data_IF_395026412460
#
_entry.id   IF_395026412460
#
_cell.length_a   1.000
_cell.length_b   1.000
_cell.length_c   1.000
_cell.angle_alpha   90.00
_cell.angle_beta   90.00
_cell.angle_gamma   90.00
#
_symmetry.space_group_name_H-M   'P 1'
#
loop_
_entity.id
_entity.type
_entity.pdbx_description
1 polymer ?
#
# COMPACT_ATOMS: atom_id res chain seq x y z
N UNK A 1 3.25 12.83 -20.84
CA UNK A 1 3.73 11.81 -19.85
C UNK A 1 3.94 12.59 -18.51
N UNK A 2 3.50 12.01 -17.35
CA UNK A 2 3.46 12.67 -16.40
C UNK A 2 4.64 13.30 -15.30
N UNK A 3 4.97 14.23 -15.59
CA UNK A 3 6.48 15.17 -15.29
C UNK A 3 6.69 14.44 -13.59
N UNK A 4 5.84 14.08 -12.97
CA UNK A 4 6.17 13.58 -11.13
C UNK A 4 6.64 12.59 -11.46
N UNK A 5 6.21 11.62 -12.05
CA UNK A 5 6.93 9.96 -12.16
C UNK A 5 7.99 10.50 -12.75
N UNK A 6 8.37 10.74 -13.75
CA UNK A 6 10.61 10.65 -14.05
C UNK A 6 11.32 11.36 -13.45
N UNK A 7 10.57 12.50 -12.38
CA UNK A 7 11.38 13.76 -11.64
C UNK A 7 11.79 12.74 -10.41
N UNK A 8 11.03 12.05 -9.69
CA UNK A 8 11.08 11.15 -8.79
C UNK A 8 11.75 9.88 -8.93
N UNK A 9 11.95 9.45 -10.04
CA UNK A 9 12.41 8.22 -10.44
C UNK A 9 13.78 8.80 -10.56
N UNK A 10 14.56 9.65 -11.16
CA UNK A 10 15.38 10.19 -11.33
C UNK A 10 16.71 10.73 -9.83
N UNK A 11 15.65 10.97 -9.18
CA UNK A 11 16.35 10.84 -8.08
C UNK A 11 16.67 9.62 -6.93
N UNK A 12 15.48 8.36 -7.33
CA UNK A 12 15.53 7.35 -6.79
C UNK A 12 17.15 6.56 -7.51
N UNK A 13 16.87 6.76 -8.49
CA UNK A 13 18.05 6.04 -9.16
C UNK A 13 19.41 6.58 -8.73
N UNK A 14 19.74 8.14 -8.57
CA UNK A 14 21.00 8.61 -8.17
C UNK A 14 21.11 8.43 -6.79
N UNK A 15 20.40 7.97 -5.48
CA UNK A 15 20.35 7.69 -4.38
C UNK A 15 20.74 6.53 -4.44
N UNK A 16 20.38 5.20 -5.41
CA UNK A 16 20.79 3.99 -5.21
C UNK A 16 22.60 4.03 -5.77
N UNK A 17 22.70 4.81 -7.21
CA UNK A 17 24.10 4.55 -7.69
C UNK A 17 24.97 5.48 -6.34
N UNK A 18 24.42 6.33 -5.65
CA UNK A 18 25.70 6.72 -4.29
C UNK A 18 25.47 5.73 -3.31
N UNK A 19 24.53 4.79 -3.01
CA UNK A 19 24.70 4.05 -2.19
C UNK A 19 25.88 3.10 -2.26
N UNK A 20 26.94 2.67 -1.38
CA UNK A 20 27.71 1.89 -1.39
C UNK A 20 27.74 0.15 -1.25
N UNK A 21 28.06 -0.66 -2.29
CA UNK A 21 27.68 -1.92 -2.66
C UNK A 21 27.37 -2.61 -1.38
N UNK A 22 28.00 -2.73 -0.06
CA UNK A 22 28.15 -3.51 0.99
C UNK A 22 26.63 -3.09 1.54
N UNK A 23 25.92 -1.96 1.19
CA UNK A 23 24.71 -1.71 1.87
C UNK A 23 23.60 -1.80 0.89
N UNK A 24 23.32 -2.17 -0.32
CA UNK A 24 22.95 -1.95 -1.90
C UNK A 24 21.68 -3.77 -0.82
N UNK A 25 22.00 -4.54 -0.42
CA UNK A 25 21.08 -5.87 0.05
C UNK A 25 20.41 -5.62 0.98
N UNK A 26 20.54 -4.43 1.72
CA UNK A 26 19.78 -4.03 2.82
C UNK A 26 18.95 -3.11 2.32
N UNK A 27 19.45 -1.80 0.90
CA UNK A 27 18.41 -1.08 0.72
C UNK A 27 17.68 -2.11 -0.23
N UNK A 28 17.63 -2.84 -0.92
CA UNK A 28 16.68 -3.81 -1.54
C UNK A 28 15.81 -4.50 -1.09
N UNK A 29 15.98 -4.72 0.51
CA UNK A 29 15.09 -5.49 1.49
C UNK A 29 13.73 -4.26 1.60
N UNK A 30 14.38 -2.80 2.07
CA UNK A 30 13.58 -1.67 2.36
C UNK A 30 12.62 -1.77 0.96
N UNK A 31 13.08 -1.70 0.08
CA UNK A 31 11.96 -1.39 -1.11
C UNK A 31 10.87 -2.73 -1.37
N UNK A 32 11.69 -3.60 -0.94
CA UNK A 32 10.59 -4.90 -1.30
C UNK A 32 9.65 -4.73 -0.17
N UNK A 33 10.03 -4.47 1.38
CA UNK A 33 8.73 -4.42 2.37
C UNK A 33 7.92 -3.09 2.07
N UNK A 34 8.58 -2.21 1.55
CA UNK A 34 7.78 -1.23 1.23
C UNK A 34 7.14 -1.12 0.12
N UNK A 35 7.42 -2.22 -1.00
CA UNK A 35 6.46 -2.55 -1.93
C UNK A 35 4.95 -2.92 -1.36
N UNK A 36 6.03 -4.27 -0.45
CA UNK A 36 4.65 -5.27 0.22
C UNK A 36 3.67 -4.60 0.89
N UNK A 37 4.05 -3.29 1.96
CA UNK A 37 3.03 -2.73 2.59
C UNK A 37 2.23 -1.52 1.65
N UNK A 38 2.38 -1.32 0.67
CA UNK A 38 1.85 -0.52 -0.52
C UNK A 38 0.81 -1.39 -1.30
N UNK A 39 1.16 -2.65 -1.39
CA UNK A 39 0.29 -3.83 -1.96
C UNK A 39 -0.67 -4.11 -0.93
N UNK A 40 -1.43 -3.56 -0.31
CA UNK A 40 -2.60 -3.94 0.98
C UNK A 40 -2.91 -5.37 0.16
N UNK A 41 -3.20 -6.26 1.03
CA UNK A 41 -4.03 -7.36 1.33
C UNK A 41 -5.11 -7.59 -0.20
N UNK A 42 -4.35 -8.52 -1.04
CA UNK A 42 -4.93 -8.17 -2.45
C UNK A 42 -6.45 -8.12 -2.77
N UNK A 43 -7.01 -6.98 -3.52
CA UNK A 43 -8.22 -7.02 -3.02
C UNK A 43 -9.77 -8.33 -2.52
N UNK A 44 -8.84 -9.23 -3.88
CA UNK A 44 -9.61 -10.29 -3.80
C UNK A 44 -9.44 -11.03 -2.13
N UNK A 45 -8.78 -10.58 -1.70
CA UNK A 45 -8.64 -11.37 -0.06
C UNK A 45 -9.53 -10.31 0.75
N UNK A 46 -9.48 -8.80 0.56
CA UNK A 46 -10.55 -8.21 0.90
C UNK A 46 -11.72 -8.26 0.29
N UNK A 47 -12.51 -9.03 -0.54
CA UNK A 47 -13.58 -9.48 -0.97
C UNK A 47 -13.76 -10.45 -0.15
N UNK A 48 -13.02 -11.63 -0.19
CA UNK A 48 -13.21 -12.77 0.30
C UNK A 48 -13.84 -12.45 1.72
N UNK A 49 -13.15 -11.56 2.70
CA UNK A 49 -13.25 -10.82 3.82
C UNK A 49 -14.90 -10.59 3.88
N UNK A 50 -15.29 -9.80 3.36
CA UNK A 50 -16.34 -8.97 2.91
C UNK A 50 -17.72 -10.30 2.19
N UNK A 51 -17.12 -10.72 1.87
CA UNK A 51 -18.23 -11.60 1.47
C UNK A 51 -18.65 -12.56 2.65
N UNK A 52 -17.73 -13.24 3.08
CA UNK A 52 -17.82 -14.27 4.30
C UNK A 52 -18.46 -13.20 5.63
N UNK A 53 -18.78 -12.04 5.55
CA UNK A 53 -18.76 -11.09 6.58
C UNK A 53 -20.26 -10.60 6.02
N UNK A 54 -20.78 -10.49 4.54
CA UNK A 54 -22.25 -10.41 4.26
C UNK A 54 -22.99 -11.45 4.53
N UNK A 55 -22.45 -13.03 4.11
CA UNK A 55 -23.25 -13.98 4.53
C UNK A 55 -23.25 -15.11 5.84
N UNK A 56 -22.85 -14.11 6.75
CA UNK A 56 -22.42 -14.43 8.10
C UNK A 56 -23.69 -13.18 9.02
N UNK A 57 -24.05 -12.40 7.81
CA UNK A 57 -24.62 -11.35 8.43
C UNK A 57 -24.10 -10.19 9.62
N UNK A 58 -22.34 -10.31 9.97
CA UNK A 58 -21.64 -9.60 10.43
C UNK A 58 -21.37 -8.22 9.55
N UNK A 59 -22.49 -7.44 9.42
CA UNK A 59 -22.74 -6.40 8.51
C UNK A 59 -22.91 -5.28 9.50
N UNK A 60 -22.47 -3.56 9.07
CA UNK A 60 -23.10 -2.62 9.41
C UNK A 60 -24.12 -2.27 8.66
N UNK A 61 -25.36 -1.51 9.23
CA UNK A 61 -26.64 -0.83 8.70
C UNK A 61 -25.77 0.35 8.10
N UNK A 62 -26.45 0.86 6.57
CA UNK A 62 -25.86 1.90 5.86
C UNK A 62 -25.94 3.01 6.47
N UNK A 63 -27.39 3.38 7.19
CA UNK A 63 -27.87 4.67 8.05
C UNK A 63 -26.78 4.48 9.21
N UNK A 64 -25.78 3.74 9.66
CA UNK A 64 -24.49 3.89 10.70
C UNK A 64 -23.55 4.54 10.15
N UNK A 65 -23.45 4.16 9.03
CA UNK A 65 -22.19 4.47 8.80
C UNK A 65 -21.26 5.84 8.76
N UNK A 66 -22.16 7.00 8.54
CA UNK A 66 -21.55 8.38 8.78
C UNK A 66 -21.93 9.04 10.44
N UNK A 67 -23.08 7.98 11.41
CA UNK A 67 -23.53 9.04 12.03
C UNK A 67 -22.36 8.97 13.57
N UNK A 68 -21.07 8.35 13.40
CA UNK A 68 -20.12 8.45 14.63
C UNK A 68 -18.76 9.51 13.82
N UNK A 69 -19.16 10.13 12.66
CA UNK A 69 -18.34 11.40 12.18
C UNK A 69 -18.72 12.71 12.60
N UNK A 70 -19.14 12.65 13.92
CA UNK A 70 -19.13 14.19 14.23
C UNK A 70 -18.11 14.63 15.26
N UNK A 71 -17.56 15.51 15.11
CA UNK A 71 -16.13 15.87 15.43
C UNK A 71 -16.54 17.26 16.18
#
# INVERSE_FOLDING_TARGET
>A
MNDYHTAYTDLLIREIKATPDEYLPNLLGIIRIFRESIFLKPAESSFREGWKEAMSGNTMPIDELFKTRTV
#
